data_IF_581433728330
#
_entry.id   IF_581433728330
#
_cell.length_a   1.000
_cell.length_b   1.000
_cell.length_c   1.000
_cell.angle_alpha   90.00
_cell.angle_beta   90.00
_cell.angle_gamma   90.00
#
_symmetry.space_group_name_H-M   'P 1'
#
loop_
_entity.id
_entity.type
_entity.pdbx_description
1 polymer ?
#
# COMPACT_ATOMS: atom_id res chain seq x y z
N UNK A 1 28.70 4.59 21.83
CA UNK A 1 28.83 4.40 20.23
C UNK A 1 28.75 5.46 19.36
N UNK A 2 29.49 5.54 18.94
CA UNK A 2 29.58 6.78 17.15
C UNK A 2 29.43 6.30 15.73
N UNK A 3 28.21 6.83 15.28
CA UNK A 3 28.26 6.77 13.90
C UNK A 3 28.81 7.44 13.18
N UNK A 4 29.59 7.38 12.27
CA UNK A 4 30.40 7.70 10.91
C UNK A 4 29.64 7.12 9.93
N UNK A 5 29.06 8.09 9.02
CA UNK A 5 28.08 8.20 7.69
C UNK A 5 29.33 8.75 6.62
N UNK A 6 29.82 8.12 5.69
CA UNK A 6 30.66 8.26 4.69
C UNK A 6 29.61 8.42 3.17
N UNK A 7 29.06 9.41 2.57
CA UNK A 7 28.33 9.51 1.24
C UNK A 7 29.27 9.87 0.05
N UNK A 8 28.93 8.50 -0.87
CA UNK A 8 29.49 8.92 -1.72
C UNK A 8 28.47 9.08 -3.11
N UNK A 9 28.36 10.25 -4.07
CA UNK A 9 27.61 10.32 -4.96
C UNK A 9 28.42 11.52 -6.20
N UNK A 10 27.95 10.77 -7.38
CA UNK A 10 27.98 11.65 -8.04
C UNK A 10 27.28 12.73 -8.47
N UNK A 11 26.08 13.27 -7.87
CA UNK A 11 25.42 14.89 -7.95
C UNK A 11 24.64 14.58 -6.77
N UNK A 12 23.46 15.86 -6.46
CA UNK A 12 22.68 16.14 -5.73
C UNK A 12 21.82 15.36 -5.01
N UNK A 13 21.80 13.70 -5.35
CA UNK A 13 21.51 12.43 -4.42
C UNK A 13 21.96 12.86 -3.07
N UNK A 14 23.21 12.79 -2.76
CA UNK A 14 23.53 13.21 -1.58
C UNK A 14 22.78 14.63 -0.29
N UNK A 15 22.34 15.29 -1.16
CA UNK A 15 21.18 16.38 -0.33
C UNK A 15 19.92 15.28 -0.15
N UNK A 16 19.20 14.66 -0.54
CA UNK A 16 18.28 13.84 -0.24
C UNK A 16 18.19 12.91 0.87
N UNK A 17 19.53 12.05 0.65
CA UNK A 17 20.13 11.74 1.92
C UNK A 17 20.34 12.21 3.36
N UNK A 18 20.86 13.14 3.25
CA UNK A 18 21.32 14.08 4.36
C UNK A 18 20.22 14.96 4.87
N UNK A 19 18.73 14.79 4.18
CA UNK A 19 17.94 15.48 4.76
C UNK A 19 17.47 14.02 5.66
N UNK A 20 17.53 13.16 4.96
CA UNK A 20 16.61 11.69 5.61
C UNK A 20 17.62 11.53 6.87
N UNK A 21 18.78 11.81 6.76
CA UNK A 21 19.80 11.77 8.05
C UNK A 21 19.12 12.48 8.78
N UNK A 22 18.77 13.73 8.38
CA UNK A 22 18.87 14.55 9.76
C UNK A 22 17.74 14.44 10.11
N UNK A 23 16.36 14.09 9.62
CA UNK A 23 15.14 13.79 10.30
C UNK A 23 15.17 12.70 11.06
N UNK A 24 16.15 11.62 10.36
CA UNK A 24 15.88 10.36 11.13
C UNK A 24 16.99 10.53 12.46
N UNK A 25 17.70 11.47 12.68
CA UNK A 25 18.33 11.82 13.31
C UNK A 25 18.10 12.74 14.65
N UNK A 26 16.83 13.18 14.63
CA UNK A 26 15.96 14.32 15.23
C UNK A 26 15.33 13.85 15.90
N UNK A 27 14.57 12.63 15.32
CA UNK A 27 13.63 11.43 15.80
C UNK A 27 14.30 10.50 16.60
N UNK A 28 14.16 10.64 18.00
CA UNK A 28 14.89 9.86 19.33
C UNK A 28 14.74 8.42 19.10
N UNK A 29 14.33 7.66 18.97
CA UNK A 29 13.35 6.63 18.36
C UNK A 29 14.75 5.89 17.15
N UNK A 30 14.73 6.31 16.46
CA UNK A 30 15.11 6.15 15.11
C UNK A 30 16.90 6.26 15.31
N UNK A 31 17.56 7.19 16.09
CA UNK A 31 18.74 7.49 16.39
C UNK A 31 19.13 5.98 16.92
N UNK A 32 18.82 5.47 17.89
CA UNK A 32 18.90 3.96 18.44
C UNK A 32 18.63 2.62 17.69
N UNK A 33 17.62 2.81 16.18
CA UNK A 33 17.45 1.65 16.09
C UNK A 33 18.68 2.22 14.43
N UNK A 34 19.06 2.87 14.28
CA UNK A 34 20.13 3.22 13.65
C UNK A 34 21.48 2.61 13.69
N UNK A 35 21.65 2.66 15.13
CA UNK A 35 22.97 2.11 16.01
C UNK A 35 22.70 0.54 16.32
N UNK A 36 21.31 0.02 16.31
CA UNK A 36 21.47 -1.37 15.95
C UNK A 36 21.46 -2.17 14.88
N UNK A 37 21.31 -1.35 13.49
CA UNK A 37 20.91 -2.26 12.68
C UNK A 37 22.50 -2.77 12.27
N UNK A 38 22.48 -3.90 12.03
CA UNK A 38 23.32 -4.60 11.56
C UNK A 38 24.00 -5.05 10.14
N UNK A 39 23.01 -4.59 9.06
CA UNK A 39 23.27 -4.88 7.77
C UNK A 39 22.26 -3.57 6.74
N UNK A 40 23.17 -3.42 6.21
CA UNK A 40 22.65 -1.92 5.37
C UNK A 40 21.54 -1.96 4.62
N UNK A 41 20.96 -3.32 4.41
CA UNK A 41 19.30 -3.16 4.48
C UNK A 41 18.24 -2.71 5.57
N UNK A 42 19.06 -3.21 6.54
CA UNK A 42 18.15 -2.57 7.89
C UNK A 42 18.24 -0.95 8.02
N UNK A 43 19.46 -0.37 7.56
CA UNK A 43 19.95 0.90 7.33
C UNK A 43 19.25 1.59 6.37
N UNK A 44 18.86 0.71 4.97
CA UNK A 44 18.05 1.53 3.66
C UNK A 44 16.52 1.65 4.52
N UNK A 45 16.17 0.30 5.17
CA UNK A 45 14.49 0.97 5.87
C UNK A 45 14.30 1.85 6.80
N UNK A 46 15.58 1.95 7.29
CA UNK A 46 15.23 3.32 8.50
C UNK A 46 15.35 4.60 7.75
N UNK A 47 16.69 4.51 7.32
CA UNK A 47 16.79 6.15 6.31
C UNK A 47 15.56 6.00 5.26
N UNK A 48 14.52 5.21 5.05
CA UNK A 48 13.66 5.50 3.96
C UNK A 48 12.28 5.81 4.73
N UNK A 49 12.72 5.58 6.18
CA UNK A 49 11.48 5.51 7.28
C UNK A 49 10.94 4.57 7.79
N UNK A 50 10.02 4.49 8.29
CA UNK A 50 9.30 3.11 9.21
C UNK A 50 8.01 2.86 7.89
N UNK A 51 7.72 1.62 7.61
CA UNK A 51 7.14 1.21 6.42
C UNK A 51 5.00 1.54 6.86
N UNK A 52 4.67 2.74 5.80
CA UNK A 52 4.02 3.45 5.99
C UNK A 52 2.79 2.70 6.56
N UNK A 53 2.07 2.50 7.44
CA UNK A 53 0.98 2.03 8.16
C UNK A 53 -0.07 1.69 7.44
N UNK A 54 -1.14 0.81 7.54
CA UNK A 54 -2.00 0.03 6.29
C UNK A 54 -2.88 0.66 6.86
N UNK A 55 -3.45 1.97 5.61
CA UNK A 55 -4.72 2.65 6.00
C UNK A 55 -5.62 1.68 5.73
N UNK A 56 -6.09 1.11 7.14
CA UNK A 56 -7.65 0.47 7.04
C UNK A 56 -8.35 1.06 8.18
N UNK A 57 -9.63 1.22 7.89
CA UNK A 57 -10.13 1.88 8.63
C UNK A 57 -12.12 1.49 8.07
N UNK A 58 -12.78 2.02 8.71
CA UNK A 58 -14.83 1.93 8.77
C UNK A 58 -14.89 2.22 7.15
N UNK A 59 -13.77 3.69 6.46
CA UNK A 59 -14.35 4.59 5.43
C UNK A 59 -14.11 3.54 4.01
N UNK A 60 -12.76 2.63 4.64
CA UNK A 60 -12.37 1.33 3.68
C UNK A 60 -13.23 0.13 3.32
N UNK A 61 -14.64 -0.04 3.94
CA UNK A 61 -15.40 -0.93 3.70
C UNK A 61 -17.04 -0.85 3.22
N UNK A 62 -17.44 -1.19 2.23
CA UNK A 62 -18.47 -1.20 1.82
C UNK A 62 -19.30 -2.26 1.37
N UNK A 63 -20.05 -2.73 2.41
CA UNK A 63 -20.98 -3.87 2.70
C UNK A 63 -22.05 -3.70 1.32
N UNK A 64 -22.47 -4.87 0.69
CA UNK A 64 -23.81 -4.96 -0.11
C UNK A 64 -24.11 -3.92 -1.39
N UNK A 65 -23.08 -4.16 -2.11
CA UNK A 65 -23.14 -2.66 -2.77
C UNK A 65 -23.87 -3.40 -4.27
N UNK A 66 -24.39 -2.64 -4.57
CA UNK A 66 -25.28 -2.92 -6.12
C UNK A 66 -24.24 -2.73 -7.24
N UNK A 67 -23.70 -4.19 -7.87
CA UNK A 67 -22.72 -4.39 -8.68
C UNK A 67 -23.08 -5.73 -9.38
N UNK A 68 -23.34 -4.75 -10.78
CA UNK A 68 -24.02 -6.44 -12.00
C UNK A 68 -22.84 -7.10 -12.41
N UNK A 69 -21.60 -6.40 -12.19
CA UNK A 69 -20.54 -7.76 -12.51
C UNK A 69 -19.29 -7.26 -11.38
N UNK A 70 -18.02 -8.00 -11.94
CA UNK A 70 -17.04 -7.84 -11.07
C UNK A 70 -16.30 -6.40 -10.90
N UNK A 71 -16.25 -6.25 -12.50
CA UNK A 71 -15.47 -4.80 -13.12
C UNK A 71 -15.98 -3.64 -11.98
N UNK A 72 -17.15 -3.21 -11.93
CA UNK A 72 -18.13 -2.64 -11.00
C UNK A 72 -17.80 -2.81 -9.36
N UNK A 73 -17.63 -3.73 -9.07
CA UNK A 73 -16.91 -4.34 -7.75
C UNK A 73 -15.56 -3.62 -7.30
N UNK A 74 -14.62 -4.10 -8.40
CA UNK A 74 -13.63 -3.53 -8.43
C UNK A 74 -13.27 -2.05 -8.51
N UNK A 75 -14.19 -1.10 -9.30
CA UNK A 75 -14.10 0.09 -9.23
C UNK A 75 -14.82 0.73 -7.93
N UNK A 76 -15.65 0.08 -7.24
CA UNK A 76 -16.34 0.35 -5.98
C UNK A 76 -15.31 0.23 -4.88
N UNK A 77 -13.95 -1.07 -4.95
CA UNK A 77 -12.91 -0.74 -4.08
C UNK A 77 -11.94 0.57 -4.48
N UNK A 78 -11.59 0.70 -5.81
CA UNK A 78 -10.73 1.24 -5.74
C UNK A 78 -11.06 2.84 -5.54
N UNK A 79 -11.89 3.02 -5.68
CA UNK A 79 -13.11 4.58 -5.50
C UNK A 79 -12.83 4.72 -3.65
N UNK A 80 -13.16 3.53 -3.07
CA UNK A 80 -12.77 3.63 -1.58
C UNK A 80 -11.25 4.19 -1.16
N UNK A 81 -10.47 3.27 -1.95
CA UNK A 81 -8.62 3.89 -1.28
C UNK A 81 -8.13 5.06 -2.17
N UNK A 82 -9.29 5.59 -3.28
CA UNK A 82 -9.35 6.68 -3.64
C UNK A 82 -9.54 8.02 -2.51
N UNK A 83 -10.55 7.57 -2.02
CA UNK A 83 -11.54 9.02 -1.24
C UNK A 83 -10.55 8.88 -0.30
N UNK A 84 -9.66 7.64 0.32
CA UNK A 84 -8.95 7.72 1.35
C UNK A 84 -7.38 7.97 0.93
N UNK A 85 -7.05 8.51 0.04
CA UNK A 85 -6.00 9.08 -0.39
C UNK A 85 -4.71 7.97 -0.70
N UNK A 86 -5.07 6.77 -0.69
CA UNK A 86 -4.09 5.88 -1.03
C UNK A 86 -4.02 5.46 -2.24
N UNK A 87 -4.59 5.92 -3.14
CA UNK A 87 -4.13 5.42 -4.21
C UNK A 87 -4.65 7.02 -5.81
N UNK A 88 -3.72 7.19 -6.41
CA UNK A 88 -3.97 8.38 -7.81
C UNK A 88 -5.20 7.94 -8.65
N UNK A 89 -5.46 8.85 -9.12
CA UNK A 89 -6.75 8.40 -10.52
C UNK A 89 -5.59 7.51 -11.52
N UNK A 90 -6.27 6.82 -12.01
CA UNK A 90 -5.80 5.86 -12.86
C UNK A 90 -5.78 4.38 -12.13
N UNK A 91 -6.17 4.53 -10.80
CA UNK A 91 -5.89 3.41 -10.41
C UNK A 91 -7.17 2.26 -10.51
N UNK A 92 -7.88 2.42 -10.68
CA UNK A 92 -8.81 1.51 -10.98
C UNK A 92 -8.86 0.46 -12.46
N UNK A 93 -8.21 1.57 -13.57
CA UNK A 93 -7.79 0.83 -14.82
C UNK A 93 -6.51 0.11 -14.55
N UNK A 94 -5.39 0.66 -13.69
CA UNK A 94 -4.27 -0.66 -13.65
C UNK A 94 -5.38 -1.87 -13.06
N UNK A 95 -5.82 -1.81 -12.11
CA UNK A 95 -6.65 -3.59 -11.32
C UNK A 95 -7.45 -4.02 -12.46
N UNK A 96 -7.78 -3.37 -13.25
CA UNK A 96 -8.72 -3.99 -14.65
C UNK A 96 -7.68 -4.99 -15.49
N UNK A 97 -6.16 -4.66 -15.55
CA UNK A 97 -5.24 -5.17 -16.33
C UNK A 97 -4.86 -6.44 -15.13
N UNK A 98 -4.73 -6.60 -13.72
CA UNK A 98 -4.62 -7.24 -12.74
C UNK A 98 -5.46 -8.67 -12.75
N UNK A 99 -4.37 -9.65 -12.64
CA UNK A 99 -5.19 -11.02 -12.29
C UNK A 99 -5.76 -11.47 -10.94
N UNK A 100 -7.10 -11.25 -10.93
CA UNK A 100 -7.61 -11.56 -9.22
C UNK A 100 -7.49 -12.82 -9.08
N UNK A 101 -6.82 -12.92 -7.62
CA UNK A 101 -6.65 -13.82 -7.02
C UNK A 101 -7.89 -14.79 -6.33
N UNK A 102 -7.94 -15.76 -6.32
CA UNK A 102 -9.38 -16.27 -5.25
C UNK A 102 -8.51 -17.22 -3.75
N UNK A 103 -9.15 -16.48 -2.93
CA UNK A 103 -8.73 -16.70 -1.53
C UNK A 103 -9.54 -18.11 -1.33
N UNK A 104 -10.54 -18.25 -1.74
CA UNK A 104 -11.29 -19.42 -1.48
C UNK A 104 -13.06 -19.06 -0.97
N UNK A 105 -13.82 -19.46 -0.02
CA UNK A 105 -15.13 -18.99 0.56
C UNK A 105 -16.04 -17.91 -0.19
N UNK A 106 -15.70 -17.85 -1.72
CA UNK A 106 -16.20 -16.75 -2.99
C UNK A 106 -15.13 -15.38 -2.20
N UNK A 107 -14.32 -15.22 -1.69
CA UNK A 107 -13.37 -14.00 -1.11
C UNK A 107 -12.12 -13.70 -2.54
N UNK A 108 -12.08 -12.69 -3.06
CA UNK A 108 -11.23 -12.47 -4.58
C UNK A 108 -9.81 -10.93 -3.71
N UNK A 109 -8.80 -11.52 -4.12
CA UNK A 109 -8.07 -10.05 -3.65
C UNK A 109 -7.57 -9.39 -4.88
N UNK A 110 -7.61 -8.42 -5.19
CA UNK A 110 -6.50 -7.60 -6.37
C UNK A 110 -6.11 -6.64 -5.58
N UNK A 111 -4.73 -6.25 -6.52
CA UNK A 111 -3.78 -5.36 -5.63
C UNK A 111 -2.79 -5.10 -6.64
N UNK A 112 -2.27 -3.59 -6.65
CA UNK A 112 -1.26 -3.01 -7.95
C UNK A 112 -0.44 -2.16 -7.02
N UNK A 113 0.39 -2.14 -7.15
CA UNK A 113 2.11 -1.03 -6.79
C UNK A 113 1.68 -0.02 -7.20
N UNK A 114 1.31 -0.17 -8.62
CA UNK A 114 1.17 1.41 -9.58
C UNK A 114 -0.05 2.34 -8.64
N UNK A 115 0.55 4.06 -9.11
CA UNK A 115 -0.19 5.06 -8.53
C UNK A 115 -0.71 5.00 -7.03
N UNK A 116 0.35 4.19 -6.22
CA UNK A 116 0.21 3.96 -4.82
C UNK A 116 0.59 5.09 -3.97
N UNK A 117 -0.29 6.23 -3.28
CA UNK A 117 0.28 7.32 -2.21
C UNK A 117 0.52 6.56 -1.55
N UNK A 118 0.06 6.07 -0.32
CA UNK A 118 0.44 4.79 0.74
C UNK A 118 -0.77 3.88 0.48
N UNK A 119 0.06 2.53 1.33
CA UNK A 119 -0.46 1.12 1.66
C UNK A 119 -2.07 1.64 1.99
N UNK A 120 -2.95 0.92 1.50
CA UNK A 120 -4.47 0.95 2.01
C UNK A 120 -4.89 -0.45 1.58
N UNK A 121 -5.82 -1.00 2.06
CA UNK A 121 -6.83 -1.98 1.86
C UNK A 121 -8.14 -1.69 1.65
N UNK A 122 -8.68 -1.74 0.90
CA UNK A 122 -10.22 -1.77 0.58
C UNK A 122 -11.22 -3.10 0.89
N UNK A 123 -12.41 -3.37 1.45
CA UNK A 123 -12.89 -4.18 1.17
C UNK A 123 -14.74 -4.62 0.83
N UNK A 124 -15.02 -5.08 -0.25
CA UNK A 124 -16.84 -4.58 -0.78
C UNK A 124 -17.06 -6.20 -0.93
N UNK A 125 -18.50 -5.86 -0.50
CA UNK A 125 -19.37 -7.15 -0.76
C UNK A 125 -20.22 -6.69 -1.84
N UNK A 126 -20.81 -7.27 -2.69
CA UNK A 126 -21.83 -7.54 -3.55
C UNK A 126 -23.25 -7.62 -2.57
N UNK A 127 -24.20 -6.89 -2.99
CA UNK A 127 -26.14 -7.15 -2.64
C UNK A 127 -27.04 -8.62 -2.86
N UNK A 128 -26.08 -8.81 -4.21
CA UNK A 128 -26.61 -10.43 -4.54
C UNK A 128 -25.63 -11.08 -4.95
N UNK A 129 -26.01 -11.96 -5.22
CA UNK A 129 -25.20 -13.61 -5.15
C UNK A 129 -24.47 -13.14 -6.53
N UNK A 130 -23.25 -13.44 -6.50
CA UNK A 130 -22.09 -13.20 -7.45
C UNK A 130 -21.12 -14.43 -8.24
N UNK A 131 -20.94 -14.20 -9.38
CA UNK A 131 -20.03 -15.59 -9.58
C UNK A 131 -18.31 -14.60 -10.39
N UNK A 132 -17.73 -14.81 -10.61
CA UNK A 132 -16.46 -14.55 -11.16
C UNK A 132 -15.73 -15.98 -11.66
N UNK A 133 -15.42 -16.19 -12.57
CA UNK A 133 -14.78 -17.26 -13.54
C UNK A 133 -15.30 -18.35 -12.94
N UNK A 134 -16.46 -18.67 -12.49
CA UNK A 134 -17.32 -20.03 -12.32
C UNK A 134 -17.12 -20.48 -11.09
N UNK A 135 -16.41 -19.33 -10.09
CA UNK A 135 -16.40 -19.88 -8.40
C UNK A 135 -17.59 -19.01 -8.21
N UNK A 136 -17.94 -18.71 -6.81
CA UNK A 136 -18.37 -17.61 -6.12
C UNK A 136 -17.93 -16.57 -5.77
N UNK A 137 -18.69 -15.25 -5.73
CA UNK A 137 -17.98 -13.92 -5.35
C UNK A 137 -18.69 -13.83 -4.35
N UNK A 138 -18.39 -13.32 -3.17
CA UNK A 138 -19.03 -12.66 -1.97
C UNK A 138 -18.44 -11.72 -0.98
N UNK A 139 -17.26 -11.65 -1.66
CA UNK A 139 -15.84 -10.25 -1.19
C UNK A 139 -15.06 -10.01 -1.88
N UNK A 140 -14.58 -8.86 -2.00
CA UNK A 140 -14.03 -8.44 -2.89
C UNK A 140 -12.80 -7.43 -1.77
N UNK A 141 -11.41 -7.78 -2.03
CA UNK A 141 -10.36 -7.20 -0.93
C UNK A 141 -9.73 -6.18 -2.79
#
# INVERSE_FOLDING_TARGET
>A
VYLAIGIAAKSDEHLRLLQLLTRALGEEDLGQALREAKTPEDLLKLLQGAPQELALDAQMISLGVSADDFEELVWRGARLLRKADCVSNGFAAVLQQVEALSLGDGLWWLHSEQTVNRPGLAFVTPDKPMRYLGQPLTGLF
#
